data_IF_969920279359
#
_entry.id   IF_969920279359
#
_cell.length_a   1.000
_cell.length_b   1.000
_cell.length_c   1.000
_cell.angle_alpha   90.00
_cell.angle_beta   90.00
_cell.angle_gamma   90.00
#
_symmetry.space_group_name_H-M   'P 1'
#
loop_
_entity.id
_entity.type
_entity.pdbx_description
1 polymer ?
#
# COMPACT_ATOMS: atom_id res chain seq x y z
N UNK A 1 -6.12 5.18 -20.86
CA UNK A 1 -7.40 4.70 -20.83
C UNK A 1 -7.74 3.97 -19.54
N UNK A 2 -8.39 3.23 -19.10
CA UNK A 2 -8.57 2.80 -17.64
C UNK A 2 -8.10 1.59 -17.39
N UNK A 3 -8.32 0.69 -18.25
CA UNK A 3 -7.03 -0.33 -17.70
C UNK A 3 -5.56 0.09 -17.40
N UNK A 4 -5.11 1.56 -18.37
CA UNK A 4 -3.44 1.97 -17.97
C UNK A 4 -3.54 2.40 -16.64
N UNK A 5 -4.58 2.56 -15.94
CA UNK A 5 -4.72 3.05 -14.32
C UNK A 5 -4.74 1.84 -13.53
N UNK A 6 -5.74 0.98 -13.58
CA UNK A 6 -5.50 -0.62 -12.93
C UNK A 6 -4.08 -0.73 -12.88
N UNK A 7 -3.47 -0.95 -14.15
CA UNK A 7 -1.70 -1.38 -14.35
C UNK A 7 -0.94 -0.55 -13.13
N UNK A 8 -0.64 0.88 -13.28
CA UNK A 8 -0.18 1.79 -12.60
C UNK A 8 -0.43 1.31 -11.15
N UNK A 9 -1.62 0.99 -10.91
CA UNK A 9 -2.30 0.85 -9.01
C UNK A 9 -1.56 -0.43 -8.52
N UNK A 10 -1.83 -1.60 -9.22
CA UNK A 10 -0.72 -2.83 -9.15
C UNK A 10 0.36 -2.60 -9.07
N UNK A 11 1.56 -1.89 -9.48
CA UNK A 11 2.76 -1.60 -9.78
C UNK A 11 3.13 -0.32 -8.31
N UNK A 12 2.38 0.22 -8.43
CA UNK A 12 2.59 1.30 -6.90
C UNK A 12 2.63 0.10 -5.43
N UNK A 13 1.51 -1.04 -5.49
CA UNK A 13 1.09 -2.20 -4.51
C UNK A 13 2.43 -2.89 -4.36
N UNK A 14 2.91 -2.83 -5.71
CA UNK A 14 4.25 -3.99 -5.42
C UNK A 14 5.33 -3.55 -5.32
N UNK A 15 5.58 -1.57 -5.72
CA UNK A 15 6.55 -1.07 -5.10
C UNK A 15 6.65 -1.00 -3.50
N UNK A 16 5.36 -0.89 -2.39
CA UNK A 16 4.86 -0.85 -1.33
C UNK A 16 5.45 -2.14 -0.81
N UNK A 17 4.91 -3.31 -1.36
CA UNK A 17 5.43 -4.43 -0.81
C UNK A 17 6.78 -4.67 -1.17
N UNK A 18 7.96 -4.57 -1.96
CA UNK A 18 9.38 -4.32 -1.88
C UNK A 18 9.73 -3.42 -1.39
N UNK A 19 9.36 -2.80 -0.72
CA UNK A 19 9.81 -1.28 0.17
C UNK A 19 9.80 -2.19 1.38
N UNK A 20 9.20 -2.66 1.44
CA UNK A 20 8.84 -3.77 3.31
C UNK A 20 10.61 -4.30 3.30
N UNK A 21 10.82 -3.76 5.06
CA UNK A 21 11.77 -4.32 5.44
C UNK A 21 12.18 -5.71 5.83
N UNK A 22 12.94 -6.05 4.94
CA UNK A 22 13.30 -7.41 4.84
C UNK A 22 13.57 -8.03 6.09
N UNK A 23 14.37 -8.02 6.79
CA UNK A 23 15.03 -7.97 8.01
C UNK A 23 13.66 -7.95 8.90
N UNK A 24 12.98 -7.69 9.18
CA UNK A 24 11.37 -7.53 10.02
C UNK A 24 11.08 -8.97 9.33
N UNK A 25 10.86 -9.08 7.97
CA UNK A 25 10.14 -9.75 7.56
C UNK A 25 10.15 -11.43 7.53
N UNK A 26 12.17 -11.59 7.65
CA UNK A 26 13.19 -13.01 7.98
C UNK A 26 13.03 -13.21 9.59
N UNK A 27 12.71 -11.83 10.47
CA UNK A 27 12.64 -12.46 11.78
C UNK A 27 11.09 -12.47 11.65
N UNK A 28 10.14 -12.65 11.32
CA UNK A 28 8.53 -12.74 11.24
C UNK A 28 7.78 -12.21 11.84
N UNK A 29 8.11 -10.29 12.41
CA UNK A 29 7.71 -9.59 12.32
C UNK A 29 6.32 -9.76 11.99
N UNK A 30 5.28 -9.01 13.14
CA UNK A 30 3.57 -9.82 12.49
C UNK A 30 3.35 -8.77 12.03
N UNK A 31 3.85 -7.23 11.96
CA UNK A 31 3.51 -6.14 11.32
C UNK A 31 3.64 -5.71 9.86
N UNK A 32 5.06 -6.62 10.15
CA UNK A 32 5.80 -6.57 8.63
C UNK A 32 4.87 -7.47 7.52
N UNK A 33 4.79 -8.98 8.55
CA UNK A 33 3.61 -10.08 7.76
C UNK A 33 2.62 -9.38 7.63
N UNK A 34 1.58 -9.07 8.16
CA UNK A 34 0.74 -7.83 7.97
C UNK A 34 0.30 -6.94 6.82
N UNK A 35 1.49 -6.27 6.87
CA UNK A 35 1.20 -5.29 5.53
C UNK A 35 1.33 -6.06 4.20
N UNK A 36 2.48 -7.46 4.37
CA UNK A 36 2.71 -7.87 3.23
C UNK A 36 1.74 -8.90 2.82
N UNK A 37 0.51 -9.35 3.76
CA UNK A 37 -0.50 -9.73 3.21
C UNK A 37 -1.85 -8.95 2.58
N UNK A 38 -1.70 -7.59 3.18
CA UNK A 38 -2.20 -6.62 2.60
C UNK A 38 -2.41 -6.14 1.08
N UNK A 39 -1.01 -6.00 0.81
CA UNK A 39 -0.60 -5.31 -0.16
C UNK A 39 -0.25 -6.95 -1.29
N UNK A 40 -0.47 -7.76 -0.76
CA UNK A 40 0.12 -8.74 -1.88
C UNK A 40 -2.53 -9.03 -2.44
N UNK A 41 -3.04 -9.06 -1.25
CA UNK A 41 -4.30 -9.72 -1.23
C UNK A 41 -4.58 -7.86 -2.05
N UNK A 42 -4.61 -6.74 -1.94
CA UNK A 42 -4.86 -5.85 -2.99
C UNK A 42 -4.31 -5.66 -4.32
N UNK A 43 -2.55 -6.07 -4.64
CA UNK A 43 -2.58 -6.60 -6.04
C UNK A 43 -3.39 -7.94 -6.89
N UNK A 44 -3.89 -8.40 -5.84
CA UNK A 44 -4.73 -9.47 -6.59
C UNK A 44 -5.99 -9.47 -6.99
N UNK A 45 -6.72 -8.42 -6.40
CA UNK A 45 -7.93 -7.43 -6.48
C UNK A 45 -7.92 -7.13 -7.78
N UNK A 46 -7.00 -5.95 -7.62
CA UNK A 46 -6.76 -5.06 -8.90
C UNK A 46 -6.31 -5.82 -10.08
N UNK A 47 -5.55 -6.95 -9.63
CA UNK A 47 -5.58 -8.13 -11.18
C UNK A 47 -7.03 -8.52 -11.78
N UNK A 48 -8.16 -9.16 -10.77
CA UNK A 48 -9.18 -9.59 -10.72
C UNK A 48 -10.06 -8.26 -11.38
N UNK A 49 -10.11 -6.93 -11.08
CA UNK A 49 -10.90 -5.94 -11.25
C UNK A 49 -10.38 -5.68 -12.74
N UNK A 50 -9.09 -5.41 -13.04
CA UNK A 50 -8.42 -5.22 -14.62
C UNK A 50 -9.23 -6.49 -15.27
N UNK A 51 -8.86 -7.58 -15.17
CA UNK A 51 -9.38 -8.98 -16.30
C UNK A 51 -10.84 -8.68 -16.31
N UNK A 52 -11.60 -8.67 -15.28
CA UNK A 52 -13.42 -9.04 -15.37
C UNK A 52 -14.03 -7.72 -15.34
N UNK A 53 -13.28 -6.26 -14.91
CA UNK A 53 -13.89 -4.68 -15.16
C UNK A 53 -14.83 -5.29 -13.85
N UNK A 54 -14.25 -5.39 -12.65
CA UNK A 54 -15.49 -5.47 -11.85
C UNK A 54 -14.37 -4.65 -10.92
N UNK A 55 -15.58 -3.18 -10.44
CA UNK A 55 -15.84 -1.83 -10.13
C UNK A 55 -15.54 -2.21 -8.60
N UNK A 56 -16.10 -3.31 -8.02
CA UNK A 56 -16.66 -3.96 -6.55
C UNK A 56 -14.84 -4.16 -5.73
N UNK A 57 -14.31 -4.17 -7.03
CA UNK A 57 -12.88 -5.37 -6.58
C UNK A 57 -12.35 -4.33 -6.11
N UNK A 58 -12.28 -2.79 -7.48
CA UNK A 58 -11.47 -1.84 -6.71
C UNK A 58 -12.10 -0.52 -6.05
N UNK A 59 -13.31 -0.56 -5.39
CA UNK A 59 -13.23 0.15 -4.30
C UNK A 59 -13.36 -0.42 -3.01
N UNK A 60 -12.94 -1.96 -2.81
CA UNK A 60 -12.78 -2.61 -1.90
C UNK A 60 -11.24 -2.17 -1.23
N UNK A 61 -10.25 -2.08 -2.46
CA UNK A 61 -8.86 -2.11 -2.00
C UNK A 61 -8.42 -0.47 -1.89
N UNK A 62 -9.79 0.84 -2.50
CA UNK A 62 -9.59 1.75 -1.98
C UNK A 62 -9.56 1.92 -1.04
N UNK A 63 -10.51 1.40 -0.46
CA UNK A 63 -11.36 1.09 1.19
C UNK A 63 -10.16 0.83 1.80
N UNK A 64 -9.34 -0.22 1.47
CA UNK A 64 -8.47 -0.88 2.45
C UNK A 64 -6.39 -0.06 2.31
N UNK A 65 -6.49 0.54 1.33
CA UNK A 65 -5.62 1.76 1.37
C UNK A 65 -5.70 3.19 2.50
N UNK A 66 -7.48 3.54 2.15
CA UNK A 66 -7.62 4.47 2.85
C UNK A 66 -7.60 4.31 4.40
N UNK A 67 -8.05 3.16 4.93
CA UNK A 67 -7.80 2.82 6.28
C UNK A 67 -6.47 2.71 6.66
N UNK A 68 -5.14 2.05 5.43
CA UNK A 68 -4.04 1.86 5.99
C UNK A 68 -3.09 3.42 6.53
N UNK A 69 -3.58 4.30 5.41
CA UNK A 69 -3.19 5.83 5.14
C UNK A 69 -3.52 6.55 6.40
N UNK A 70 -4.95 6.35 6.89
CA UNK A 70 -5.34 6.88 8.41
C UNK A 70 -4.66 6.09 9.58
N UNK A 71 -4.57 4.95 9.80
CA UNK A 71 -3.20 4.42 10.60
C UNK A 71 -2.17 5.24 10.54
N UNK A 72 -1.49 5.20 9.66
CA UNK A 72 -0.57 5.78 9.19
C UNK A 72 -0.40 7.22 9.94
N UNK A 73 -1.27 8.19 9.36
CA UNK A 73 -1.85 9.38 9.60
C UNK A 73 -1.53 9.62 11.35
N UNK A 74 -2.25 8.87 11.71
CA UNK A 74 -2.73 8.66 13.19
C UNK A 74 -1.29 7.93 13.90
N UNK A 75 -0.75 7.32 13.83
CA UNK A 75 0.87 6.66 14.18
C UNK A 75 1.94 8.56 13.61
N UNK A 76 2.36 8.87 13.06
CA UNK A 76 2.86 10.16 12.77
C UNK A 76 2.05 11.54 13.46
N UNK A 77 0.86 11.33 14.09
CA UNK A 77 0.12 12.37 14.61
C UNK A 77 0.24 12.16 16.02
N UNK A 78 0.74 10.97 16.66
CA UNK A 78 0.99 10.59 18.12
C UNK A 78 2.50 10.66 18.22
N UNK A 79 3.08 10.18 17.33
CA UNK A 79 5.04 9.99 17.43
C UNK A 79 5.20 11.13 17.56
N UNK A 80 5.27 12.12 18.30
CA UNK A 80 5.91 13.75 18.38
C UNK A 80 7.15 13.39 18.99
N UNK A 81 7.97 12.05 18.70
CA UNK A 81 8.89 11.97 19.57
C UNK A 81 9.49 10.73 18.83
N UNK A 82 10.40 10.73 18.07
CA UNK A 82 11.11 9.48 16.47
C UNK A 82 11.79 8.36 17.50
N UNK A 83 11.06 7.35 16.68
CA UNK A 83 12.25 5.99 16.73
C UNK A 83 11.24 4.77 16.30
N UNK A 84 10.91 4.32 15.27
CA UNK A 84 11.29 3.38 14.05
C UNK A 84 10.74 3.69 12.87
N UNK A 85 11.85 3.48 11.98
CA UNK A 85 11.03 3.94 10.43
C UNK A 85 10.27 4.17 10.06
N UNK A 86 9.46 5.19 9.76
CA UNK A 86 8.54 5.74 8.64
C UNK A 86 9.48 6.40 7.01
N UNK A 87 8.94 5.36 6.51
CA UNK A 87 9.24 5.69 4.97
C UNK A 87 8.56 5.05 4.18
N UNK A 88 8.12 6.17 2.98
CA UNK A 88 7.74 7.70 3.05
C UNK A 88 6.23 7.36 1.98
N UNK A 89 5.29 8.51 1.79
CA UNK A 89 4.68 9.05 0.91
C UNK A 89 5.50 9.93 0.33
N UNK A 90 5.90 9.57 -1.24
CA UNK A 90 7.02 10.59 -1.96
C UNK A 90 5.89 11.07 -2.63
N UNK A 91 5.47 12.54 -1.97
CA UNK A 91 5.13 13.66 -2.51
C UNK A 91 5.65 14.26 -3.68
N UNK A 92 5.34 13.69 -4.91
CA UNK A 92 5.56 14.03 -6.25
C UNK A 92 5.19 15.63 -5.85
N UNK A 93 5.98 16.38 -6.13
CA UNK A 93 5.89 18.27 -5.91
C UNK A 93 5.90 18.14 -7.31
N UNK A 94 5.31 18.28 -7.81
CA UNK A 94 4.57 18.91 -9.29
C UNK A 94 5.34 19.98 -9.93
N UNK A 95 6.79 20.23 -9.43
CA UNK A 95 7.25 21.59 -9.87
C UNK A 95 7.64 21.83 -11.59
N UNK A 96 7.62 22.93 -12.29
CA UNK A 96 7.59 23.34 -13.96
C UNK A 96 6.76 22.50 -14.92
#
# INVERSE_FOLDING_TARGET
GKGNALIRAQDIILELLYALDQGSLDQGAELALNLRRLYLYSYRRLVHANVHMDTEAVEEVIKLMQNLLQAWEQVILNDGSGGANPAPPSRVVLTG
#
